data_IF_281340911009
#
_entry.id   IF_281340911009
#
_cell.length_a   1.000
_cell.length_b   1.000
_cell.length_c   1.000
_cell.angle_alpha   90.00
_cell.angle_beta   90.00
_cell.angle_gamma   90.00
#
_symmetry.space_group_name_H-M   'P 1'
#
loop_
_entity.id
_entity.type
_entity.pdbx_description
1 polymer ?
#
# COMPACT_ATOMS: atom_id res chain seq x y z
N UNK A 1 -4.56 2.30 -8.68
CA UNK A 1 -4.40 1.31 -7.25
C UNK A 1 -4.83 0.03 -7.41
N UNK A 2 -6.03 -0.41 -8.06
CA UNK A 2 -6.40 -2.04 -7.90
C UNK A 2 -5.40 -2.66 -9.14
N UNK A 3 -4.79 -1.88 -10.36
CA UNK A 3 -3.86 -2.92 -11.07
C UNK A 3 -2.54 -3.23 -10.53
N UNK A 4 -1.89 -1.88 -9.47
CA UNK A 4 -0.69 -2.29 -8.90
C UNK A 4 -1.11 -3.19 -8.18
N UNK A 5 -2.49 -3.68 -7.29
CA UNK A 5 -2.52 -4.50 -6.21
C UNK A 5 -2.68 -6.17 -7.08
N UNK A 6 -3.04 -5.96 -8.22
CA UNK A 6 -3.01 -7.52 -9.02
C UNK A 6 -1.85 -7.68 -9.01
N UNK A 7 -0.64 -6.68 -10.00
CA UNK A 7 0.64 -7.22 -10.36
C UNK A 7 1.03 -7.46 -9.05
N UNK A 8 1.08 -6.81 -7.75
CA UNK A 8 1.66 -6.89 -6.82
C UNK A 8 1.44 -8.74 -5.88
N UNK A 9 0.27 -8.88 -6.53
CA UNK A 9 -0.37 -10.42 -6.11
C UNK A 9 0.73 -11.50 -7.27
N UNK A 10 1.32 -11.12 -8.21
CA UNK A 10 1.78 -11.71 -9.57
C UNK A 10 3.55 -12.28 -9.04
N UNK A 11 4.25 -11.39 -7.98
CA UNK A 11 5.15 -10.88 -7.78
C UNK A 11 5.78 -11.93 -6.93
N UNK A 12 7.38 -12.51 -6.93
CA UNK A 12 7.53 -13.79 -6.41
C UNK A 12 7.58 -13.62 -4.50
N UNK A 13 7.79 -12.67 -4.38
CA UNK A 13 7.96 -11.70 -2.87
C UNK A 13 6.59 -12.31 -1.89
N UNK A 14 5.78 -12.02 -2.77
CA UNK A 14 3.85 -12.30 -2.59
C UNK A 14 3.87 -13.79 -2.52
N UNK A 15 4.32 -14.33 -3.62
CA UNK A 15 3.80 -15.92 -3.73
C UNK A 15 5.01 -16.36 -2.90
N UNK A 16 5.65 -16.55 -1.71
CA UNK A 16 6.51 -17.03 -0.96
C UNK A 16 5.71 -16.76 0.36
N UNK A 17 4.85 -16.07 0.35
CA UNK A 17 3.53 -15.80 1.85
C UNK A 17 2.94 -17.05 2.08
N UNK A 18 2.54 -17.44 2.83
CA UNK A 18 1.63 -18.33 3.46
C UNK A 18 0.13 -17.91 3.15
N UNK A 19 -0.58 -18.93 1.97
CA UNK A 19 -1.41 -18.69 1.39
C UNK A 19 -2.92 -17.94 2.36
N UNK A 20 -2.40 -18.54 3.72
CA UNK A 20 -3.55 -17.82 4.80
C UNK A 20 -3.45 -15.98 4.88
N UNK A 21 -1.89 -15.83 4.72
CA UNK A 21 -1.64 -14.43 4.93
C UNK A 21 -2.28 -13.36 3.65
N UNK A 22 -1.72 -13.79 2.26
CA UNK A 22 -2.18 -13.56 1.01
C UNK A 22 -4.05 -13.38 1.18
N UNK A 23 -4.36 -14.51 1.74
CA UNK A 23 -5.96 -14.43 2.09
C UNK A 23 -6.54 -12.73 2.31
N UNK A 24 -5.56 -13.13 4.33
CA UNK A 24 -5.79 -11.98 5.04
C UNK A 24 -5.61 -10.57 3.86
N UNK A 25 -4.72 -10.55 3.30
CA UNK A 25 -4.12 -9.24 2.59
C UNK A 25 -5.43 -9.24 1.42
N UNK A 26 -6.08 -10.10 0.85
CA UNK A 26 -6.90 -9.77 -0.46
C UNK A 26 -7.96 -9.40 0.45
N UNK A 27 -8.76 -9.66 1.96
CA UNK A 27 -9.50 -9.26 2.42
C UNK A 27 -9.58 -8.14 2.71
N UNK A 28 -8.37 -7.55 3.49
CA UNK A 28 -8.20 -6.45 4.24
C UNK A 28 -7.90 -5.26 2.55
N UNK A 29 -7.32 -5.28 1.48
CA UNK A 29 -7.88 -4.73 0.46
C UNK A 29 -8.85 -4.28 0.13
N UNK A 30 -9.46 -5.50 -0.17
CA UNK A 30 -11.01 -5.36 -0.45
C UNK A 30 -11.93 -4.78 0.16
N UNK A 31 -12.02 -5.09 1.27
CA UNK A 31 -13.12 -4.63 2.00
C UNK A 31 -12.53 -3.14 2.52
N UNK A 32 -11.56 -3.03 3.10
CA UNK A 32 -10.99 -1.84 3.61
C UNK A 32 -10.08 -0.49 2.94
N UNK A 33 -9.64 -1.50 1.34
CA UNK A 33 -8.68 -0.16 1.10
C UNK A 33 -8.91 -0.03 -0.03
N UNK A 34 -9.32 -0.56 -0.76
CA UNK A 34 -10.38 -0.78 -2.29
C UNK A 34 -11.70 0.31 -2.19
N UNK A 35 -12.58 -0.05 -1.11
CA UNK A 35 -13.87 1.14 -1.08
C UNK A 35 -13.02 2.76 -0.94
N UNK A 36 -11.92 2.99 -0.39
CA UNK A 36 -11.33 4.59 0.08
C UNK A 36 -10.88 4.88 -1.46
N UNK A 37 -9.11 4.36 -1.74
CA UNK A 37 -8.62 4.57 -2.80
C UNK A 37 -8.19 3.51 -3.66
N UNK A 38 -9.26 2.50 -4.05
CA UNK A 38 -9.49 1.85 -5.34
C UNK A 38 -9.07 2.69 -6.68
N UNK A 39 -9.93 3.58 -6.33
CA UNK A 39 -9.99 4.65 -7.49
C UNK A 39 -9.06 5.86 -7.73
N UNK A 40 -7.89 5.78 -6.87
CA UNK A 40 -7.15 6.54 -7.11
C UNK A 40 -5.48 6.21 -7.78
N UNK A 41 -5.11 6.72 -7.85
CA UNK A 41 -3.67 6.18 -8.45
C UNK A 41 -2.77 6.62 -6.92
N UNK A 42 -1.60 6.22 -6.79
CA UNK A 42 -0.67 6.47 -5.91
C UNK A 42 -0.30 7.42 -5.70
N UNK A 43 0.32 8.87 -6.54
CA UNK A 43 0.13 9.65 -6.57
C UNK A 43 -0.55 11.04 -6.11
N UNK A 44 -1.95 10.37 -6.04
CA UNK A 44 -3.52 11.31 -5.85
C UNK A 44 -3.54 10.90 -4.18
N UNK A 45 -2.99 10.04 -3.31
CA UNK A 45 -3.29 9.92 -2.13
C UNK A 45 -2.40 10.49 -1.12
N UNK A 46 -2.16 11.69 0.00
CA UNK A 46 -1.20 12.31 1.14
C UNK A 46 -1.26 11.51 1.56
N UNK A 47 -0.45 11.56 2.51
CA UNK A 47 0.31 10.89 3.95
C UNK A 47 -1.12 10.85 4.56
N UNK A 48 -1.40 12.60 4.82
CA UNK A 48 -2.84 12.87 5.97
C UNK A 48 -4.02 11.89 5.41
N UNK A 49 -4.22 11.98 4.07
CA UNK A 49 -5.51 11.13 3.57
C UNK A 49 -5.29 9.47 4.23
N UNK A 50 -3.73 9.12 3.84
CA UNK A 50 -3.62 7.90 4.66
C UNK A 50 -4.03 7.75 6.50
N UNK A 51 -3.11 8.78 6.93
CA UNK A 51 -3.26 8.95 8.53
C UNK A 51 -4.81 8.94 9.26
N UNK A 52 -5.67 9.55 8.31
CA UNK A 52 -6.86 9.78 8.40
C UNK A 52 -7.55 8.48 8.16
N UNK A 53 -7.36 7.78 7.27
CA UNK A 53 -7.73 6.52 7.21
C UNK A 53 -7.45 5.11 7.36
N UNK A 54 -6.18 5.50 8.65
CA UNK A 54 -5.95 4.59 9.38
C UNK A 54 -6.67 4.64 11.02
N UNK A 55 -6.72 5.95 11.22
CA UNK A 55 -7.15 6.44 12.73
C UNK A 55 -8.59 6.02 12.45
N UNK A 56 -9.19 5.74 11.44
CA UNK A 56 -10.59 5.17 11.44
C UNK A 56 -10.49 3.59 11.01
N UNK A 57 -9.89 3.23 11.81
CA UNK A 57 -9.60 1.19 11.63
C UNK A 57 -9.59 1.26 13.06
N UNK A 58 -9.58 0.42 13.77
CA UNK A 58 -9.30 -0.78 14.96
C UNK A 58 -7.30 -1.41 14.71
N UNK A 59 -6.77 -1.20 15.63
CA UNK A 59 -5.21 -1.18 15.80
C UNK A 59 -5.08 -2.21 14.89
N UNK A 60 -5.51 -3.48 14.69
CA UNK A 60 -4.55 -4.18 14.23
C UNK A 60 -5.43 -4.21 12.56
N UNK A 61 -6.66 -3.73 12.09
CA UNK A 61 -6.74 -3.68 10.63
C UNK A 61 -5.62 -1.78 10.11
N UNK A 62 -5.37 -1.36 11.37
CA UNK A 62 -4.66 -0.46 10.52
C UNK A 62 -3.46 -0.64 10.04
N UNK A 63 -2.99 -1.63 11.02
CA UNK A 63 -1.44 -2.63 10.90
C UNK A 63 -1.35 -3.07 9.92
N UNK A 64 -2.15 -4.09 9.56
CA UNK A 64 -2.26 -4.61 7.91
C UNK A 64 -2.60 -3.95 6.47
N UNK A 65 -3.61 -2.76 6.99
CA UNK A 65 -3.57 -1.57 5.89
C UNK A 65 -2.79 -0.75 5.44
N UNK A 66 -2.44 -0.69 6.46
CA UNK A 66 -0.75 0.16 6.34
C UNK A 66 0.56 -0.29 5.55
N UNK A 67 0.59 -1.74 6.20
CA UNK A 67 1.57 -3.03 5.46
C UNK A 67 1.37 -3.38 3.89
N UNK A 68 -0.07 -3.09 3.66
CA UNK A 68 -0.62 -3.38 2.77
C UNK A 68 0.12 -1.97 1.50
N UNK A 69 -0.88 -1.19 1.98
CA UNK A 69 -0.47 0.45 1.32
C UNK A 69 1.13 0.69 0.97
N UNK A 70 1.84 0.25 1.66
CA UNK A 70 3.57 0.38 1.78
C UNK A 70 3.87 -0.51 0.80
N UNK A 71 3.42 -1.97 0.33
CA UNK A 71 3.83 -2.78 -0.20
C UNK A 71 3.36 -1.98 -2.32
N UNK A 72 2.11 -1.51 -1.99
CA UNK A 72 1.56 -0.84 -3.48
C UNK A 72 2.86 0.31 -3.45
N UNK A 73 3.00 0.96 -2.61
CA UNK A 73 3.94 2.21 -2.60
C UNK A 73 5.13 1.69 -3.34
N UNK A 74 5.72 0.73 -2.83
CA UNK A 74 6.67 0.14 -2.81
C UNK A 74 6.98 0.05 -4.37
N UNK A 75 6.00 -0.70 -4.72
CA UNK A 75 5.71 -1.60 -6.45
C UNK A 75 5.69 -0.09 -7.49
N UNK A 76 5.27 0.54 -6.82
CA UNK A 76 4.31 2.12 -7.97
C UNK A 76 5.88 2.96 -7.97
N UNK A 77 6.78 2.78 -6.92
CA UNK A 77 8.11 3.45 -6.98
C UNK A 77 9.28 2.64 -7.90
N UNK A 78 8.89 1.10 -8.04
CA UNK A 78 9.68 0.50 -8.50
C UNK A 78 9.46 0.63 -10.64
N UNK A 79 7.95 0.71 -10.70
CA UNK A 79 7.13 0.81 -11.82
C UNK A 79 7.51 2.40 -11.98
N UNK A 80 8.10 3.55 -11.50
CA UNK A 80 8.39 4.61 -11.66
C UNK A 80 6.70 5.44 -11.51
N UNK A 81 5.75 4.78 -11.26
CA UNK A 81 4.75 5.98 -11.20
C UNK A 81 4.74 6.73 -9.70
N UNK A 82 5.67 6.48 -9.34
CA UNK A 82 6.18 7.44 -7.88
C UNK A 82 7.45 8.24 -8.27
N UNK A 83 8.09 9.16 -7.79
CA UNK A 83 9.64 9.10 -7.59
C UNK A 83 10.01 8.42 -6.54
N UNK A 84 10.90 7.97 -7.12
CA UNK A 84 12.11 7.42 -5.51
C UNK A 84 12.08 8.39 -4.92
N UNK A 85 11.51 8.06 -3.67
CA UNK A 85 11.84 9.00 -2.65
C UNK A 85 13.05 8.78 -1.83
N UNK A 86 14.07 9.59 -2.14
CA UNK A 86 15.40 9.84 -1.79
C UNK A 86 15.13 9.68 0.24
N UNK A 87 15.43 8.73 0.47
CA UNK A 87 15.70 8.69 2.28
C UNK A 87 16.45 9.05 2.47
N UNK A 88 16.77 10.93 2.51
CA UNK A 88 18.30 11.16 2.45
C UNK A 88 18.20 12.74 2.17
N UNK A 89 16.68 13.56 2.40
CA UNK A 89 17.51 15.10 2.69
C UNK A 89 18.32 15.33 3.70
N UNK A 90 19.24 15.37 2.71
CA UNK A 90 20.70 15.85 3.63
C UNK A 90 20.46 17.17 3.79
N UNK A 91 19.90 17.78 4.65
CA UNK A 91 20.09 19.22 5.43
C UNK A 91 21.12 19.69 6.04
N UNK A 92 22.07 19.57 4.63
CA UNK A 92 23.55 20.41 5.57
C UNK A 92 23.38 22.04 4.72
N UNK A 93 22.81 22.76 5.50
CA UNK A 93 23.36 23.92 6.08
C UNK A 93 25.41 24.60 5.13
#
# INVERSE_FOLDING_TARGET
>A
MIELWNDLLLTPHMKALADSTIDTYKVTFNTKIKPVFGKQSPDQYTRGSVEQFLNGLTPSMAQLSLVILSKIEYMAVSLEYLPHRSSGGKIDT
#
